data_IF_683153294427
#
_entry.id   IF_683153294427
#
_cell.length_a   1.000
_cell.length_b   1.000
_cell.length_c   1.000
_cell.angle_alpha   90.00
_cell.angle_beta   90.00
_cell.angle_gamma   90.00
#
_symmetry.space_group_name_H-M   'P 1'
#
loop_
_entity.id
_entity.type
_entity.pdbx_description
1 polymer ?
#
# COMPACT_ATOMS: atom_id res chain seq x y z
N UNK A 1 20.00 7.55 19.23
CA UNK A 1 21.06 6.69 18.72
C UNK A 1 21.27 6.69 17.18
N UNK A 2 22.50 7.55 17.09
CA UNK A 2 22.87 7.59 15.47
C UNK A 2 22.84 6.26 14.60
N UNK A 3 21.89 6.20 13.17
CA UNK A 3 22.15 5.02 12.93
C UNK A 3 23.33 5.57 11.77
N UNK A 4 24.21 4.09 12.01
CA UNK A 4 24.86 4.03 11.00
C UNK A 4 24.91 4.17 9.79
N UNK A 5 25.21 4.96 8.92
CA UNK A 5 25.42 5.37 7.57
C UNK A 5 25.60 4.38 6.68
N UNK A 6 25.14 2.97 6.77
CA UNK A 6 25.92 2.53 5.84
C UNK A 6 24.32 1.89 4.43
N UNK A 7 23.89 2.26 4.36
CA UNK A 7 22.65 2.15 3.56
C UNK A 7 23.19 2.59 2.35
N UNK A 8 23.62 1.58 1.56
CA UNK A 8 23.68 1.78 -0.08
C UNK A 8 22.62 2.00 -1.39
N UNK A 9 22.62 3.48 -1.63
CA UNK A 9 21.64 3.65 -2.49
C UNK A 9 21.20 2.90 -3.44
N UNK A 10 20.26 2.62 -3.42
CA UNK A 10 19.76 1.80 -4.41
C UNK A 10 18.92 2.48 -5.63
N UNK A 11 18.88 1.51 -6.57
CA UNK A 11 17.99 2.19 -7.73
C UNK A 11 16.77 1.38 -7.48
N UNK A 12 15.37 1.87 -7.48
CA UNK A 12 14.37 0.94 -7.04
C UNK A 12 13.16 1.53 -7.83
N UNK A 13 12.15 0.44 -8.64
CA UNK A 13 11.13 0.23 -9.16
C UNK A 13 10.13 0.48 -8.65
N UNK A 14 9.13 1.54 -8.28
CA UNK A 14 7.91 1.63 -7.70
C UNK A 14 6.70 1.56 -8.49
N UNK A 15 6.30 0.45 -8.69
CA UNK A 15 4.89 0.09 -9.57
C UNK A 15 3.90 0.75 -8.51
N UNK A 16 2.46 1.91 -9.16
CA UNK A 16 1.19 2.25 -8.50
C UNK A 16 2.20 3.36 -7.26
N UNK A 17 3.15 4.17 -7.61
CA UNK A 17 3.87 5.06 -7.07
C UNK A 17 3.08 6.22 -6.55
N UNK A 18 2.21 6.79 -7.96
CA UNK A 18 1.39 7.77 -7.82
C UNK A 18 -0.13 7.47 -6.80
N UNK A 19 0.05 6.33 -6.33
CA UNK A 19 -1.32 6.28 -5.37
C UNK A 19 -1.52 6.31 -4.32
N UNK A 20 -2.30 6.17 -2.99
CA UNK A 20 -2.35 6.82 -2.27
C UNK A 20 -0.93 6.43 -1.03
N UNK A 21 -0.77 5.00 -1.00
CA UNK A 21 0.76 4.23 -0.32
C UNK A 21 1.55 4.44 -0.86
N UNK A 22 1.85 4.31 -2.33
CA UNK A 22 2.71 4.69 -2.95
C UNK A 22 3.50 5.77 -3.38
N UNK A 23 2.98 7.39 -3.08
CA UNK A 23 3.23 8.35 -2.74
C UNK A 23 4.35 8.87 -1.75
N UNK A 24 3.19 8.03 -0.58
CA UNK A 24 3.91 8.25 0.88
C UNK A 24 4.97 7.21 1.16
N UNK A 25 5.55 6.25 0.66
CA UNK A 25 6.48 4.91 0.35
C UNK A 25 7.47 5.72 -0.12
N UNK A 26 7.39 6.40 -1.61
CA UNK A 26 7.85 7.55 -2.35
C UNK A 26 8.71 8.34 -1.35
N UNK A 27 7.82 8.96 -0.66
CA UNK A 27 8.49 10.09 -0.07
C UNK A 27 10.03 9.69 1.24
N UNK A 28 9.22 8.66 1.86
CA UNK A 28 10.31 8.21 2.57
C UNK A 28 11.20 7.47 2.24
N UNK A 29 11.50 6.60 0.89
CA UNK A 29 12.46 6.57 0.07
C UNK A 29 13.64 7.26 -0.07
N UNK A 30 13.14 8.51 -0.32
CA UNK A 30 13.57 9.88 -1.00
C UNK A 30 14.39 10.41 -0.36
N UNK A 31 13.71 10.16 1.21
CA UNK A 31 14.05 10.74 2.34
C UNK A 31 15.50 9.92 3.00
N UNK A 32 15.18 8.84 2.85
CA UNK A 32 16.46 7.88 2.83
C UNK A 32 17.05 7.88 1.92
N UNK A 33 17.71 8.48 1.06
CA UNK A 33 18.73 8.51 -0.44
C UNK A 33 18.73 7.90 -1.26
N UNK A 34 17.56 6.69 -1.45
CA UNK A 34 17.29 5.65 -2.69
C UNK A 34 16.82 6.47 -4.00
N UNK A 35 17.42 6.10 -4.96
CA UNK A 35 16.86 6.68 -6.88
C UNK A 35 15.97 5.86 -6.74
N UNK A 36 14.45 6.33 -7.20
CA UNK A 36 12.89 6.09 -7.65
C UNK A 36 12.78 6.25 -9.26
N UNK A 37 12.80 4.92 -9.52
CA UNK A 37 11.68 5.03 -11.12
C UNK A 37 10.44 4.55 -10.54
N UNK A 38 9.36 5.74 -11.20
CA UNK A 38 7.67 4.99 -10.90
C UNK A 38 7.20 4.79 -12.10
N UNK A 39 6.20 3.49 -11.43
CA UNK A 39 5.55 3.21 -13.04
C UNK A 39 3.89 3.50 -12.37
N UNK A 40 3.76 4.38 -13.45
CA UNK A 40 1.99 4.57 -12.91
C UNK A 40 0.52 4.84 -14.12
N UNK A 41 0.23 3.91 -14.18
CA UNK A 41 -1.15 3.94 -15.27
C UNK A 41 -2.15 5.37 -14.89
N UNK A 42 -1.59 6.21 -13.46
CA UNK A 42 -2.73 6.60 -13.39
C UNK A 42 -4.74 6.43 -13.57
N UNK A 43 -4.67 5.22 -13.33
CA UNK A 43 -6.19 4.82 -13.46
C UNK A 43 -6.98 4.84 -12.30
N UNK A 44 -6.22 5.12 -11.43
CA UNK A 44 -6.94 5.55 -9.47
C UNK A 44 -5.78 5.99 -9.20
N UNK A 45 -5.28 7.34 -9.72
CA UNK A 45 -4.00 7.82 -8.89
C UNK A 45 -3.71 9.75 -9.62
N UNK A 46 -2.88 10.14 -8.93
CA UNK A 46 -2.36 11.32 -9.51
C UNK A 46 -1.02 11.51 -9.71
N UNK A 47 -0.44 11.94 -10.67
CA UNK A 47 0.76 12.31 -10.98
C UNK A 47 1.43 13.63 -9.94
N UNK A 48 0.32 14.87 -10.00
CA UNK A 48 0.10 15.50 -8.86
C UNK A 48 0.88 15.19 -7.52
N UNK A 49 0.00 14.15 -7.06
CA UNK A 49 0.98 13.12 -5.60
C UNK A 49 2.72 13.13 -5.44
N UNK A 50 2.93 12.89 -6.58
CA UNK A 50 4.56 13.00 -7.05
C UNK A 50 5.37 14.32 -7.43
N UNK A 51 4.19 14.91 -8.15
CA UNK A 51 5.03 16.48 -8.04
C UNK A 51 5.43 16.86 -6.50
N UNK A 52 4.37 16.79 -5.45
CA UNK A 52 4.69 17.20 -3.90
C UNK A 52 5.23 16.52 -3.40
N UNK A 53 5.32 15.10 -3.36
CA UNK A 53 6.69 14.21 -3.33
C UNK A 53 7.91 15.09 -3.19
N UNK A 54 8.13 15.58 -4.83
CA UNK A 54 9.20 15.56 -5.38
C UNK A 54 9.62 17.27 -4.49
N UNK A 55 8.53 17.76 -4.45
CA UNK A 55 8.59 19.45 -3.33
C UNK A 55 9.07 18.51 -2.22
N UNK A 56 8.50 18.01 -1.21
CA UNK A 56 8.67 17.72 0.18
C UNK A 56 9.80 17.45 0.19
N UNK A 57 10.20 16.23 -0.68
CA UNK A 57 11.72 15.60 -0.86
C UNK A 57 12.57 16.29 -1.24
N UNK A 58 12.72 17.63 -1.68
CA UNK A 58 13.76 18.46 -2.27
C UNK A 58 14.31 17.96 -3.57
N UNK A 59 13.81 17.15 -4.17
CA UNK A 59 14.33 16.69 -5.34
C UNK A 59 13.07 17.03 -6.74
N UNK A 60 13.89 16.88 -7.92
CA UNK A 60 13.66 17.22 -9.07
C UNK A 60 13.01 15.78 -9.51
N UNK A 61 11.16 16.10 -10.22
CA UNK A 61 10.71 15.09 -10.54
C UNK A 61 10.94 14.76 -11.92
N UNK A 62 11.12 14.20 -12.77
CA UNK A 62 11.74 13.86 -14.22
C UNK A 62 10.21 13.25 -14.62
N UNK A 63 9.74 13.58 -15.69
CA UNK A 63 8.41 13.11 -16.75
C UNK A 63 9.50 12.25 -17.85
N UNK A 64 9.17 11.10 -17.60
CA UNK A 64 9.91 10.20 -19.10
C UNK A 64 8.80 9.49 -20.07
N UNK A 65 8.96 8.68 -20.64
CA UNK A 65 8.42 7.93 -21.44
C UNK A 65 8.51 6.41 -21.22
N UNK A 66 7.90 5.58 -21.63
CA UNK A 66 7.76 4.38 -21.07
C UNK A 66 8.96 3.78 -21.91
N UNK A 67 9.88 4.27 -22.36
CA UNK A 67 10.91 3.31 -23.48
C UNK A 67 12.21 4.39 -22.99
N UNK A 68 12.22 5.17 -21.47
CA UNK A 68 13.41 6.02 -21.22
C UNK A 68 14.47 6.06 -21.75
N UNK A 69 14.43 7.42 -22.47
CA UNK A 69 15.12 8.13 -23.37
C UNK A 69 16.96 8.98 -23.04
N UNK A 70 16.11 8.95 -21.57
CA UNK A 70 17.54 9.86 -20.94
C UNK A 70 17.53 8.69 -19.24
N UNK A 71 18.64 9.00 -18.93
CA UNK A 71 19.50 8.49 -17.83
C UNK A 71 18.43 8.48 -16.95
N UNK A 72 18.02 7.47 -15.88
CA UNK A 72 16.93 8.08 -14.31
C UNK A 72 17.55 8.92 -13.93
N UNK A 73 17.10 9.84 -13.43
CA UNK A 73 17.20 11.14 -12.47
C UNK A 73 16.97 10.11 -10.63
N UNK A 74 17.36 11.05 -10.22
CA UNK A 74 16.92 10.60 -8.26
C UNK A 74 15.54 10.24 -8.43
N UNK A 75 14.71 10.92 -9.01
CA UNK A 75 13.22 10.61 -9.50
C UNK A 75 12.50 11.10 -10.66
N UNK A 76 12.10 9.45 -10.99
CA UNK A 76 12.12 9.59 -12.48
C UNK A 76 10.59 8.64 -12.47
N UNK A 77 9.36 9.63 -13.47
CA UNK A 77 7.98 8.98 -13.37
C UNK A 77 7.61 8.52 -14.74
N UNK A 78 7.11 7.47 -14.95
CA UNK A 78 7.11 6.68 -16.40
C UNK A 78 5.77 6.55 -16.37
N UNK A 79 4.67 6.78 -17.38
CA UNK A 79 3.47 6.60 -17.30
C UNK A 79 3.25 5.35 -18.44
N UNK A 80 2.49 4.00 -17.30
CA UNK A 80 2.50 3.28 -17.79
C UNK A 80 1.52 2.06 -17.42
N UNK A 81 1.46 0.57 -18.09
CA UNK A 81 0.60 -0.23 -17.40
C UNK A 81 1.30 -1.44 -17.30
N UNK A 82 1.56 -2.12 -15.80
CA UNK A 82 1.74 -3.45 -15.75
C UNK A 82 1.70 -4.56 -16.15
N UNK A 83 0.91 -4.86 -17.23
CA UNK A 83 0.23 -5.17 -17.79
C UNK A 83 1.31 -5.36 -19.27
N UNK A 84 2.01 -4.16 -19.79
CA UNK A 84 2.38 -3.79 -21.23
C UNK A 84 4.10 -4.10 -20.74
N UNK A 85 4.09 -5.81 -21.39
CA UNK A 85 5.17 -5.96 -21.15
C UNK A 85 6.87 -5.40 -21.43
N UNK A 86 6.53 -4.71 -22.42
CA UNK A 86 7.58 -4.44 -23.61
C UNK A 86 7.95 -3.24 -22.41
N UNK A 87 6.87 -2.10 -22.13
CA UNK A 87 7.30 -1.24 -21.08
C UNK A 87 8.15 -1.65 -20.23
N UNK A 88 7.47 -2.72 -19.58
CA UNK A 88 8.57 -3.39 -18.33
C UNK A 88 9.92 -3.71 -18.75
N UNK A 89 9.96 -4.30 -19.86
CA UNK A 89 11.33 -4.58 -20.45
C UNK A 89 12.26 -3.66 -20.84
N UNK A 90 11.40 -2.33 -21.38
CA UNK A 90 12.61 -1.08 -21.88
C UNK A 90 12.97 -0.45 -20.54
N UNK A 91 12.13 -0.63 -19.18
CA UNK A 91 12.83 -0.03 -17.99
C UNK A 91 13.62 -0.60 -17.37
N UNK A 92 13.30 -1.87 -17.27
CA UNK A 92 14.92 -2.76 -16.46
C UNK A 92 16.29 -2.35 -17.71
N UNK A 93 15.97 -2.71 -19.23
CA UNK A 93 17.12 -2.40 -20.31
C UNK A 93 17.72 -0.96 -19.99
N UNK A 94 16.90 -0.21 -19.73
CA UNK A 94 17.14 1.20 -20.12
C UNK A 94 17.98 1.75 -18.81
N UNK A 95 17.56 1.37 -17.78
CA UNK A 95 17.95 1.33 -16.29
C UNK A 95 19.54 0.87 -16.35
N UNK A 96 19.38 -0.21 -16.71
CA UNK A 96 21.04 -1.25 -16.99
C UNK A 96 21.88 -0.64 -17.95
N UNK A 97 21.03 -0.33 -18.70
CA UNK A 97 22.25 0.81 -20.19
C UNK A 97 22.79 2.07 -19.53
N UNK A 98 21.58 2.43 -18.51
CA UNK A 98 22.81 3.70 -18.01
C UNK A 98 23.66 3.29 -16.55
N UNK A 99 23.67 1.87 -16.54
CA UNK A 99 24.82 1.71 -15.11
C UNK A 99 24.31 1.96 -13.84
N UNK A 100 22.74 2.29 -13.99
CA UNK A 100 22.07 2.01 -12.72
C UNK A 100 20.43 1.01 -12.89
N UNK A 101 21.01 0.01 -12.77
CA UNK A 101 20.33 -1.52 -12.53
C UNK A 101 19.31 -1.68 -11.80
N UNK A 102 18.14 -1.46 -11.83
CA UNK A 102 16.98 -1.53 -10.68
C UNK A 102 17.16 -3.18 -9.61
N UNK A 103 17.94 -2.68 -9.01
CA UNK A 103 17.76 -3.50 -7.85
C UNK A 103 16.69 -4.39 -6.85
N UNK A 104 15.83 -3.57 -6.60
CA UNK A 104 14.72 -4.16 -6.06
C UNK A 104 13.35 -3.45 -6.62
N UNK A 105 12.03 -4.18 -6.43
CA UNK A 105 10.93 -3.28 -6.96
C UNK A 105 9.85 -3.26 -5.61
N UNK A 106 9.29 -2.19 -5.15
CA UNK A 106 7.93 -2.25 -4.34
C UNK A 106 7.07 -2.51 -5.68
N UNK A 107 6.08 -2.86 -5.15
CA UNK A 107 4.84 -3.15 -5.97
C UNK A 107 3.67 -3.00 -5.32
N UNK A 108 3.14 -1.55 -5.28
CA UNK A 108 1.78 -1.51 -5.10
C UNK A 108 0.77 -1.11 -6.59
N UNK A 109 1.24 -1.39 -7.80
CA UNK A 109 0.15 -1.21 -8.80
C UNK A 109 -1.33 -2.20 -8.35
N UNK A 110 -2.09 -2.19 -8.91
CA UNK A 110 -3.53 -3.12 -8.36
C UNK A 110 -5.04 -2.27 -7.85
N UNK A 111 -5.82 -2.93 -8.51
CA UNK A 111 -6.95 -2.75 -8.34
C UNK A 111 -7.71 -3.15 -6.76
N UNK A 112 -8.21 -2.17 -5.46
CA UNK A 112 -8.35 -2.65 -4.72
C UNK A 112 -10.04 -2.49 -3.93
N UNK A 113 -10.52 -2.16 -4.77
CA UNK A 113 -11.93 -1.77 -4.62
C UNK A 113 -13.01 -2.95 -4.16
N UNK A 114 -13.06 -3.51 -3.23
CA UNK A 114 -13.93 -4.91 -3.17
C UNK A 114 -15.28 -5.16 -3.63
N UNK A 115 -15.95 -3.89 -3.83
CA UNK A 115 -17.24 -4.33 -4.39
C UNK A 115 -17.29 -3.68 -5.99
N UNK A 116 -16.24 -3.35 -6.59
CA UNK A 116 -16.02 -3.71 -7.94
C UNK A 116 -15.44 -4.97 -8.64
N UNK A 117 -14.85 -5.53 -7.64
CA UNK A 117 -14.24 -6.86 -7.86
C UNK A 117 -15.13 -7.84 -8.10
N UNK A 118 -16.54 -7.57 -7.14
CA UNK A 118 -17.21 -8.61 -7.23
C UNK A 118 -17.57 -8.45 -9.10
N UNK A 119 -18.12 -7.18 -9.50
CA UNK A 119 -19.16 -6.42 -10.46
C UNK A 119 -17.70 -7.17 -11.91
N UNK A 120 -16.61 -6.63 -11.03
CA UNK A 120 -15.71 -6.90 -12.82
C UNK A 120 -14.22 -7.72 -12.08
N UNK A 121 -14.72 -9.26 -11.81
CA UNK A 121 -13.65 -9.77 -11.36
C UNK A 121 -12.63 -10.51 -12.39
N UNK A 122 -12.88 -10.45 -13.67
CA UNK A 122 -11.88 -10.20 -14.82
C UNK A 122 -10.75 -9.52 -15.07
N UNK A 123 -11.12 -8.25 -14.78
CA UNK A 123 -10.75 -7.29 -14.97
C UNK A 123 -9.72 -7.17 -13.66
N UNK A 124 -9.54 -7.59 -12.21
CA UNK A 124 -8.91 -7.89 -11.09
C UNK A 124 -7.94 -8.71 -11.34
N UNK A 125 -8.30 -9.73 -11.99
CA UNK A 125 -7.35 -10.74 -12.07
C UNK A 125 -6.58 -10.34 -13.67
N UNK A 126 -6.47 -9.69 -14.47
CA UNK A 126 -6.17 -9.17 -15.36
C UNK A 126 -5.17 -8.07 -14.80
N UNK A 127 -5.67 -7.20 -13.65
CA UNK A 127 -4.72 -6.40 -13.58
C UNK A 127 -3.55 -7.16 -12.18
N UNK A 128 -4.09 -7.30 -11.27
CA UNK A 128 -3.66 -8.05 -10.03
C UNK A 128 -2.55 -9.04 -10.16
N UNK A 129 -3.26 -10.30 -11.44
CA UNK A 129 -2.58 -11.25 -11.37
C UNK A 129 -1.74 -11.44 -12.79
N UNK A 130 -2.07 -11.15 -13.40
CA UNK A 130 -1.83 -11.32 -15.18
C UNK A 130 -0.72 -10.09 -14.91
N UNK A 131 -0.94 -9.05 -14.40
CA UNK A 131 0.15 -7.69 -14.18
C UNK A 131 1.43 -8.17 -13.38
N UNK A 132 0.84 -8.85 -12.41
CA UNK A 132 1.68 -8.89 -11.50
C UNK A 132 3.09 -10.30 -12.17
N UNK A 133 2.06 -11.23 -13.05
CA UNK A 133 3.25 -12.20 -13.28
C UNK A 133 3.95 -11.56 -14.36
N UNK A 134 3.77 -10.56 -15.62
CA UNK A 134 4.19 -9.79 -16.14
C UNK A 134 5.83 -9.26 -16.03
N UNK A 135 5.18 -8.36 -14.59
CA UNK A 135 6.12 -7.50 -13.98
C UNK A 135 7.32 -8.97 -13.36
N UNK A 136 6.88 -9.76 -12.90
CA UNK A 136 7.65 -10.76 -12.05
C UNK A 136 8.57 -11.75 -13.62
N UNK A 137 7.93 -11.86 -14.41
CA UNK A 137 8.67 -12.29 -15.79
C UNK A 137 9.70 -11.46 -16.19
N UNK A 138 9.44 -9.73 -16.30
CA UNK A 138 10.74 -8.74 -16.37
C UNK A 138 11.84 -8.37 -15.38
N UNK A 139 11.61 -9.24 -14.10
CA UNK A 139 12.46 -8.88 -13.03
C UNK A 139 13.30 -10.18 -13.22
N UNK A 140 13.01 -11.10 -13.56
CA UNK A 140 13.56 -12.65 -14.03
C UNK A 140 14.75 -12.19 -14.87
N UNK A 141 14.19 -11.80 -16.25
CA UNK A 141 14.69 -11.70 -17.62
C UNK A 141 15.84 -10.73 -16.89
N UNK A 142 16.09 -9.64 -16.41
CA UNK A 142 16.63 -8.66 -15.95
C UNK A 142 17.79 -8.96 -14.75
N UNK A 143 17.50 -10.23 -14.09
CA UNK A 143 18.17 -10.96 -13.09
C UNK A 143 18.13 -9.55 -11.83
N UNK A 144 16.74 -8.82 -11.80
CA UNK A 144 16.33 -8.59 -10.38
C UNK A 144 15.05 -9.00 -9.74
N UNK A 145 15.67 -9.43 -8.47
CA UNK A 145 14.97 -10.48 -7.71
C UNK A 145 14.81 -10.55 -6.07
N UNK A 146 14.56 -9.00 -5.49
CA UNK A 146 13.88 -8.49 -4.80
C UNK A 146 12.87 -7.83 -5.24
N UNK A 147 11.70 -8.03 -3.81
CA UNK A 147 10.69 -7.72 -4.48
C UNK A 147 9.74 -7.16 -3.09
N UNK A 148 8.89 -6.18 -2.64
CA UNK A 148 8.13 -5.95 -1.55
C UNK A 148 6.77 -6.02 -2.08
N UNK A 149 6.11 -6.50 -2.09
CA UNK A 149 4.57 -7.29 -2.47
C UNK A 149 3.64 -5.96 -1.60
N UNK A 150 2.65 -5.63 -2.10
CA UNK A 150 1.58 -4.89 -1.68
C UNK A 150 0.43 -6.04 -1.55
N UNK A 151 0.17 -6.56 -0.51
CA UNK A 151 -0.90 -8.14 -0.14
C UNK A 151 -1.47 -6.99 0.65
N UNK A 152 -2.96 -7.80 1.11
CA UNK A 152 -4.04 -7.06 1.87
C UNK A 152 -4.75 -8.57 3.10
N UNK A 153 -5.48 -8.11 4.03
CA UNK A 153 -5.85 -8.72 4.95
C UNK A 153 -7.27 -9.18 4.68
N UNK A 154 -8.10 -9.00 3.50
CA UNK A 154 -8.97 -9.32 2.86
C UNK A 154 -8.81 -11.19 2.58
N UNK A 155 -7.32 -11.81 2.12
CA UNK A 155 -7.18 -12.60 1.99
C UNK A 155 -7.92 -14.03 2.82
N UNK A 156 -7.62 -13.17 4.39
CA UNK A 156 -7.96 -13.71 5.73
C UNK A 156 -9.59 -14.47 5.59
N UNK A 157 -10.43 -13.50 5.14
CA UNK A 157 -12.09 -13.47 5.23
C UNK A 157 -12.32 -13.52 6.21
N UNK A 158 -13.18 -14.86 7.02
CA UNK A 158 -13.79 -14.53 8.31
C UNK A 158 -12.83 -15.29 9.58
N UNK A 159 -11.71 -14.37 10.02
CA UNK A 159 -10.78 -15.09 10.57
C UNK A 159 -11.47 -15.93 12.02
N UNK A 160 -10.75 -17.02 12.55
CA UNK A 160 -11.42 -17.82 14.12
C UNK A 160 -10.95 -17.31 14.99
N UNK A 161 -9.96 -16.13 14.71
CA UNK A 161 -8.53 -15.83 15.66
C UNK A 161 -8.41 -14.14 15.87
N UNK A 162 -8.71 -13.24 16.44
CA UNK A 162 -7.73 -11.92 16.96
C UNK A 162 -7.38 -12.10 18.21
N UNK A 163 -6.18 -11.10 17.66
CA UNK A 163 -5.17 -10.61 16.76
C UNK A 163 -4.86 -11.82 15.66
N UNK A 164 -5.19 -11.42 14.67
CA UNK A 164 -5.17 -12.44 13.37
C UNK A 164 -3.75 -12.50 13.14
N UNK A 165 -2.90 -13.63 13.29
CA UNK A 165 -1.52 -13.96 12.92
C UNK A 165 -1.25 -14.71 11.58
N UNK A 166 -0.20 -14.47 10.78
CA UNK A 166 0.26 -14.66 9.65
C UNK A 166 -0.39 -16.09 8.80
N UNK A 167 -0.27 -16.98 10.09
CA UNK A 167 -0.50 -18.68 10.01
C UNK A 167 -2.24 -18.51 10.04
N UNK A 168 -3.28 -17.47 10.09
CA UNK A 168 -4.41 -17.54 9.92
C UNK A 168 -4.70 -18.21 8.77
N UNK A 169 -6.01 -19.08 8.33
CA UNK A 169 -5.88 -19.76 7.26
C UNK A 169 -6.37 -18.74 6.03
N UNK A 170 -5.98 -19.01 4.81
CA UNK A 170 -6.53 -17.93 3.67
C UNK A 170 -7.74 -19.01 3.01
N UNK A 171 -8.88 -17.94 2.84
CA UNK A 171 -10.34 -17.78 3.02
C UNK A 171 -10.80 -16.82 2.41
N UNK A 172 -10.35 -16.13 0.79
CA UNK A 172 -10.61 -15.05 0.39
C UNK A 172 -12.25 -15.05 0.16
N UNK A 173 -13.13 -14.42 0.41
CA UNK A 173 -14.48 -14.01 0.26
C UNK A 173 -15.11 -12.82 -0.86
N UNK A 174 -13.59 -13.02 -1.59
CA UNK A 174 -14.33 -11.58 -2.61
C UNK A 174 -13.49 -11.88 -3.82
N UNK A 175 -13.48 -11.25 -5.23
CA UNK A 175 -11.89 -11.74 -5.98
C UNK A 175 -10.98 -10.87 -5.89
N UNK A 176 -11.09 -9.46 -5.46
CA UNK A 176 -10.04 -9.01 -4.90
C UNK A 176 -9.01 -9.41 -3.74
N UNK A 177 -9.55 -10.25 -2.80
CA UNK A 177 -8.79 -11.19 -1.73
C UNK A 177 -8.00 -12.13 -2.57
N UNK A 178 -9.17 -12.70 -3.48
CA UNK A 178 -8.57 -14.32 -4.12
C UNK A 178 -7.69 -13.69 -4.98
N UNK A 179 -7.34 -12.56 -6.18
CA UNK A 179 -6.42 -12.17 -6.53
C UNK A 179 -5.14 -12.36 -6.07
N UNK A 180 -5.46 -11.00 -4.53
CA UNK A 180 -3.93 -11.02 -3.87
C UNK A 180 -3.60 -12.48 -3.61
N UNK A 181 -4.48 -13.32 -3.35
CA UNK A 181 -4.03 -15.16 -2.45
C UNK A 181 -3.12 -15.53 -4.08
N UNK A 182 -3.65 -15.55 -5.37
CA UNK A 182 -3.34 -15.68 -6.31
C UNK A 182 -1.73 -15.44 -6.33
N UNK A 183 -1.72 -14.05 -6.68
CA UNK A 183 -0.22 -13.13 -6.41
C UNK A 183 0.57 -13.86 -5.25
N UNK A 184 -0.10 -13.89 -4.32
CA UNK A 184 1.03 -14.67 -2.89
C UNK A 184 1.24 -15.97 -3.28
N UNK A 185 0.52 -16.72 -3.99
CA UNK A 185 0.72 -18.11 -4.45
C UNK A 185 1.89 -18.36 -5.61
N UNK A 186 1.76 -17.42 -6.46
CA UNK A 186 2.72 -17.21 -7.11
C UNK A 186 4.59 -16.53 -6.77
N UNK A 187 4.31 -15.72 -5.81
CA UNK A 187 5.41 -15.76 -5.25
C UNK A 187 5.98 -16.49 -4.25
N UNK A 188 5.15 -17.26 -3.23
CA UNK A 188 5.58 -18.83 -3.18
C UNK A 188 6.12 -19.59 -3.76
N UNK A 189 5.81 -19.81 -4.77
CA UNK A 189 6.31 -20.79 -6.11
C UNK A 189 7.69 -20.26 -6.29
N UNK A 190 8.15 -18.71 -7.11
CA UNK A 190 9.28 -18.44 -6.85
C UNK A 190 10.39 -18.15 -6.37
N UNK A 191 9.70 -18.41 -4.91
CA UNK A 191 10.69 -18.29 -3.65
C UNK A 191 11.02 -19.85 -3.31
N UNK A 192 10.29 -20.55 -4.21
CA UNK A 192 10.72 -22.33 -3.68
C UNK A 192 10.24 -22.67 -2.24
N UNK A 193 9.25 -22.20 -2.25
CA UNK A 193 8.41 -22.59 -1.07
C UNK A 193 6.77 -23.11 -1.72
N UNK A 194 6.77 -24.40 -0.84
CA UNK A 194 5.21 -24.61 -1.02
C UNK A 194 4.43 -24.17 0.00
N UNK A 195 3.46 -23.28 -0.61
CA UNK A 195 1.85 -22.73 0.55
C UNK A 195 2.66 -21.23 1.73
N UNK A 196 3.16 -21.41 2.74
CA UNK A 196 3.19 -20.27 3.61
C UNK A 196 4.55 -21.45 4.21
N UNK A 197 5.03 -22.36 4.20
CA UNK A 197 6.06 -22.86 4.54
C UNK A 197 7.45 -22.05 3.76
N UNK A 198 8.37 -22.44 4.88
CA UNK A 198 9.81 -22.33 4.29
C UNK A 198 10.36 -22.83 3.25
N UNK A 199 11.25 -22.75 2.80
CA UNK A 199 12.46 -22.53 1.25
C UNK A 199 12.23 -24.18 1.60
N UNK A 200 11.87 -24.79 0.26
CA UNK A 200 12.42 -26.56 0.12
C UNK A 200 13.87 -26.25 -0.30
N UNK A 201 14.52 -25.50 -1.18
CA UNK A 201 16.07 -25.06 -1.42
C UNK A 201 16.14 -23.70 -1.98
N UNK A 202 16.88 -23.00 -1.05
CA UNK A 202 17.57 -21.64 -1.69
C UNK A 202 18.29 -21.99 -2.32
N UNK A 203 18.25 -21.40 -4.05
CA UNK A 203 18.90 -22.15 -5.26
C UNK A 203 20.16 -20.73 -5.31
N UNK A 204 21.35 -20.77 -5.14
CA UNK A 204 21.95 -19.71 -5.82
C UNK A 204 21.00 -18.38 -6.80
N UNK A 205 21.30 -17.22 -6.02
CA UNK A 205 20.84 -16.32 -6.73
C UNK A 205 19.10 -16.47 -6.88
N UNK A 206 18.67 -16.86 -5.61
CA UNK A 206 16.96 -16.90 -5.61
C UNK A 206 16.55 -15.65 -5.01
N UNK A 207 15.09 -16.02 -4.87
CA UNK A 207 14.08 -15.02 -4.93
C UNK A 207 14.57 -14.22 -3.04
N UNK A 208 14.23 -12.86 -2.84
CA UNK A 208 14.02 -11.96 -1.67
C UNK A 208 13.10 -11.11 -1.58
N UNK A 209 11.85 -11.86 -1.23
CA UNK A 209 10.75 -11.26 -1.20
C UNK A 209 9.83 -11.10 0.54
N UNK A 210 9.21 -9.75 0.16
CA UNK A 210 8.47 -9.48 1.59
C UNK A 210 7.00 -9.31 1.06
N UNK A 211 6.00 -10.34 1.16
CA UNK A 211 4.49 -10.17 1.50
C UNK A 211 4.09 -9.48 2.28
N UNK A 212 3.55 -8.16 2.46
CA UNK A 212 3.01 -7.19 3.28
C UNK A 212 1.30 -7.37 3.41
N UNK A 213 0.85 -8.03 4.32
CA UNK A 213 -0.36 -7.64 4.43
C UNK A 213 -1.02 -6.98 5.18
N UNK A 214 -1.83 -5.76 4.55
CA UNK A 214 -1.94 -4.01 5.56
C UNK A 214 -3.65 -4.40 6.04
N UNK A 215 -3.82 -4.40 7.12
CA UNK A 215 -4.91 -4.14 7.85
C UNK A 215 -5.33 -2.60 6.95
N UNK A 216 -6.26 -1.68 7.44
CA UNK A 216 -6.63 -0.68 7.29
C UNK A 216 -5.81 1.05 7.32
N UNK A 217 -5.00 1.38 6.24
CA UNK A 217 -3.88 2.05 5.82
C UNK A 217 -5.11 3.45 5.69
N UNK A 218 -4.80 4.47 6.61
CA UNK A 218 -5.99 5.79 6.56
C UNK A 218 -4.40 7.10 7.25
N UNK A 219 -4.67 7.79 7.15
CA UNK A 219 -4.69 9.18 7.74
C UNK A 219 -3.49 10.20 6.14
N UNK A 220 -2.57 10.95 6.32
CA UNK A 220 -2.29 11.46 5.35
C UNK A 220 -0.95 11.57 5.92
N UNK A 221 0.37 12.30 4.93
CA UNK A 221 1.08 13.26 5.40
C UNK A 221 0.69 14.19 6.47
N UNK A 222 2.30 14.72 7.70
CA UNK A 222 1.74 15.71 8.70
C UNK A 222 1.72 17.04 7.70
N UNK A 223 2.39 17.37 6.73
CA UNK A 223 2.43 18.44 6.18
C UNK A 223 1.23 19.08 5.49
N UNK A 224 -0.19 18.20 5.53
CA UNK A 224 -1.22 18.15 4.36
C UNK A 224 -1.23 18.45 3.09
N UNK A 225 0.53 17.82 2.70
CA UNK A 225 0.55 17.95 1.17
C UNK A 225 -0.03 16.93 0.24
N UNK A 226 0.17 15.89 0.97
CA UNK A 226 -0.35 14.34 0.53
C UNK A 226 -1.57 13.43 0.96
N UNK A 227 -2.05 12.95 0.67
CA UNK A 227 -3.11 11.98 1.34
C UNK A 227 -3.68 10.89 0.41
N UNK A 228 -4.82 10.44 0.47
CA UNK A 228 -5.47 10.05 0.02
C UNK A 228 -6.76 10.51 -0.80
N UNK A 229 -6.88 10.44 -2.04
CA UNK A 229 -7.77 11.20 -3.01
C UNK A 229 -8.31 10.06 -4.02
N UNK A 230 -9.50 9.79 -3.31
CA UNK A 230 -9.85 8.66 -4.25
C UNK A 230 -11.15 8.91 -5.51
N UNK A 231 -10.60 8.21 -6.60
CA UNK A 231 -11.99 8.55 -7.68
C UNK A 231 -13.21 7.95 -7.91
N UNK A 232 -14.32 9.17 -7.46
CA UNK A 232 -15.45 9.11 -7.43
C UNK A 232 -15.92 9.13 -5.71
N UNK A 233 -16.54 8.13 -5.62
CA UNK A 233 -16.92 7.73 -4.50
C UNK A 233 -16.24 7.01 -3.65
N UNK A 234 -15.83 7.02 -2.69
CA UNK A 234 -15.05 6.38 -1.63
C UNK A 234 -15.75 5.24 -1.22
N UNK A 235 -14.71 4.41 -1.19
CA UNK A 235 -15.52 2.88 -0.61
C UNK A 235 -15.03 2.90 0.55
N UNK A 236 -13.92 3.09 1.14
CA UNK A 236 -13.41 3.11 2.90
C UNK A 236 -13.90 4.27 3.43
N UNK A 237 -13.93 3.87 4.86
CA UNK A 237 -14.63 5.26 5.82
C UNK A 237 -13.76 6.63 6.00
N UNK A 238 -12.48 5.90 5.95
CA UNK A 238 -11.50 7.49 6.02
C UNK A 238 -11.87 8.54 5.15
N UNK A 239 -11.41 8.46 4.10
CA UNK A 239 -11.76 9.34 3.00
C UNK A 239 -13.40 9.37 2.78
N UNK A 240 -14.47 8.46 3.00
CA UNK A 240 -15.67 9.22 3.58
C UNK A 240 -15.69 10.10 4.75
N UNK A 241 -15.48 9.89 5.63
CA UNK A 241 -15.58 10.53 6.96
C UNK A 241 -15.00 11.90 6.68
N UNK A 242 -13.73 12.00 6.44
CA UNK A 242 -13.00 13.38 5.91
C UNK A 242 -14.23 14.46 5.35
N UNK A 243 -14.36 13.67 3.47
CA UNK A 243 -15.32 14.40 2.77
C UNK A 243 -16.57 14.82 3.74
N UNK A 244 -17.03 14.85 4.19
CA UNK A 244 -18.03 14.74 5.46
C UNK A 244 -17.92 15.61 6.21
N UNK A 245 -16.63 15.65 6.95
CA UNK A 245 -16.22 16.89 7.74
C UNK A 245 -15.94 18.36 6.91
N UNK A 246 -15.35 18.13 5.79
CA UNK A 246 -15.25 19.55 5.10
C UNK A 246 -16.53 19.35 3.86
N UNK A 247 -17.50 19.17 4.51
CA UNK A 247 -18.91 19.69 4.17
C UNK A 247 -19.36 18.84 2.26
N UNK A 248 -18.10 18.06 1.86
CA UNK A 248 -18.82 18.09 0.41
C UNK A 248 -19.81 16.55 0.34
N UNK A 249 -20.15 16.13 1.50
CA UNK A 249 -21.42 15.07 1.65
C UNK A 249 -22.14 15.57 2.63
N UNK A 250 -23.62 14.70 2.64
CA UNK A 250 -24.05 15.85 3.94
C UNK A 250 -23.71 14.56 5.23
N UNK A 251 -23.76 13.48 4.73
CA UNK A 251 -23.53 12.54 6.18
C UNK A 251 -22.81 11.37 6.24
N UNK A 252 -22.26 10.31 6.92
CA UNK A 252 -21.80 9.45 6.92
C UNK A 252 -22.65 8.18 7.23
N UNK A 253 -22.70 7.39 6.65
CA UNK A 253 -23.49 5.71 6.52
C UNK A 253 -22.88 4.90 7.00
N UNK A 254 -23.27 4.45 8.41
CA UNK A 254 -22.90 3.71 9.25
C UNK A 254 -23.52 2.17 8.76
N UNK A 255 -22.60 0.88 9.31
CA UNK A 255 -22.93 -0.44 8.44
C UNK A 255 -23.00 -1.58 9.58
N UNK A 256 -24.39 -1.59 10.26
CA UNK A 256 -24.64 -2.37 11.45
C UNK A 256 -24.37 -1.59 12.67
N UNK A 257 -25.23 -1.72 13.83
CA UNK A 257 -25.22 -1.26 15.31
C UNK A 257 -24.93 -2.65 16.00
N UNK A 258 -25.42 -3.53 15.52
CA UNK A 258 -25.71 -4.69 16.06
C UNK A 258 -24.74 -5.55 16.38
N UNK A 259 -23.01 -5.25 16.06
CA UNK A 259 -22.13 -6.16 15.66
C UNK A 259 -22.01 -6.67 17.42
N UNK A 260 -21.16 -7.87 17.59
CA UNK A 260 -20.90 -8.32 18.69
C UNK A 260 -19.82 -7.45 19.48
N UNK A 261 -19.81 -6.37 19.48
CA UNK A 261 -18.89 -5.26 19.93
C UNK A 261 -19.35 -4.17 20.63
N UNK A 262 -18.42 -3.62 21.53
CA UNK A 262 -18.49 -2.63 22.49
C UNK A 262 -19.84 -1.64 22.21
N UNK A 263 -19.88 -1.33 21.25
CA UNK A 263 -20.87 -0.14 20.86
C UNK A 263 -21.79 -0.09 19.45
N UNK A 264 -21.79 -1.85 19.30
CA UNK A 264 -22.47 -2.31 17.92
C UNK A 264 -22.03 -2.22 16.58
N UNK A 265 -20.55 -1.16 16.33
CA UNK A 265 -20.11 -1.09 15.09
C UNK A 265 -18.82 -1.88 15.15
N UNK A 266 -18.76 -1.89 13.64
CA UNK A 266 -17.48 -2.88 13.41
C UNK A 266 -16.20 -2.27 13.92
N UNK A 267 -15.11 -2.99 14.35
CA UNK A 267 -13.87 -2.72 15.03
C UNK A 267 -12.75 -3.18 13.79
N UNK A 268 -11.87 -2.19 13.56
CA UNK A 268 -10.71 -2.36 12.07
C UNK A 268 -9.43 -1.89 12.96
N UNK A 269 -8.30 -2.27 12.52
CA UNK A 269 -7.10 -1.95 12.88
C UNK A 269 -6.28 -0.79 11.85
N UNK A 270 -6.48 -0.09 11.79
CA UNK A 270 -6.64 1.87 11.29
C UNK A 270 -4.72 2.02 11.40
N UNK A 271 -3.83 1.96 10.47
CA UNK A 271 -2.35 2.24 10.33
C UNK A 271 -2.08 3.39 9.73
N UNK A 272 -1.70 4.22 9.97
CA UNK A 272 -1.19 5.35 9.34
C UNK A 272 -0.18 5.39 8.11
N UNK A 273 -0.68 5.76 7.82
CA UNK A 273 0.00 5.97 5.80
C UNK A 273 1.17 6.10 6.10
N UNK A 274 1.85 6.83 6.82
CA UNK A 274 3.46 6.89 7.36
C UNK A 274 3.97 5.93 8.19
N UNK A 275 3.30 5.39 8.93
CA UNK A 275 3.87 3.94 9.44
C UNK A 275 4.04 2.82 8.60
N UNK A 276 2.65 2.81 7.67
CA UNK A 276 3.05 1.87 6.24
C UNK A 276 3.78 1.98 5.64
N UNK A 277 4.35 3.78 4.92
CA UNK A 277 5.42 3.67 4.53
C UNK A 277 6.57 3.07 4.99
N UNK A 278 7.18 3.59 5.90
CA UNK A 278 8.04 3.42 6.86
C UNK A 278 8.71 1.64 7.14
N UNK A 279 7.60 1.23 7.13
CA UNK A 279 7.27 -0.74 7.59
C UNK A 279 7.58 -1.29 6.12
N UNK A 280 7.65 -0.36 4.53
CA UNK A 280 8.02 -0.77 3.48
C UNK A 280 9.55 -0.63 3.48
N UNK A 281 10.10 0.32 3.58
CA UNK A 281 11.09 1.11 4.07
C UNK A 281 12.34 -0.10 4.69
N UNK A 282 11.70 -0.50 5.97
CA UNK A 282 12.24 -1.65 6.64
C UNK A 282 11.99 -2.62 6.04
N UNK A 283 11.24 -2.93 5.40
CA UNK A 283 11.18 -4.64 4.53
C UNK A 283 12.01 -4.51 3.30
N UNK A 284 11.98 -3.25 2.98
CA UNK A 284 13.57 -3.36 1.45
C UNK A 284 14.48 -3.71 2.32
N UNK A 285 14.91 -2.75 3.53
CA UNK A 285 16.48 -3.24 3.88
C UNK A 285 16.59 -4.02 4.29
N UNK A 286 15.66 -5.31 4.88
CA UNK A 286 15.63 -6.02 5.25
C UNK A 286 16.35 -7.40 4.19
N UNK A 287 15.57 -7.02 3.02
CA UNK A 287 15.74 -7.81 1.96
C UNK A 287 16.96 -7.43 1.08
N UNK A 288 17.59 -6.26 0.75
CA UNK A 288 18.47 -5.73 -0.37
C UNK A 288 19.98 -6.58 0.37
N UNK A 289 20.24 -7.08 1.56
CA UNK A 289 21.36 -7.60 2.34
C UNK A 289 21.39 -9.06 2.41
N UNK A 290 20.36 -9.79 2.25
CA UNK A 290 19.63 -11.05 2.69
C UNK A 290 19.82 -12.09 2.14
N UNK A 291 20.06 -13.08 2.53
CA UNK A 291 20.22 -14.47 1.34
C UNK A 291 18.80 -14.64 0.84
N UNK A 292 18.54 -15.26 0.01
CA UNK A 292 16.76 -15.47 -0.85
C UNK A 292 16.14 -16.26 0.20
N UNK A 293 14.94 -15.31 0.17
CA UNK A 293 14.00 -15.76 1.65
C UNK A 293 12.43 -15.23 1.26
N UNK A 294 11.69 -15.66 2.07
CA UNK A 294 9.72 -15.89 1.52
C UNK A 294 9.43 -14.90 3.42
N UNK A 295 9.52 -13.40 3.28
CA UNK A 295 8.82 -13.24 4.54
C UNK A 295 7.03 -12.60 4.43
N UNK A 296 6.40 -13.41 5.29
CA UNK A 296 5.11 -12.77 5.37
C UNK A 296 4.82 -12.07 6.97
N UNK A 297 4.21 -10.52 6.74
CA UNK A 297 4.14 -9.84 7.43
C UNK A 297 2.78 -9.14 7.53
N UNK A 298 2.10 -9.41 9.01
CA UNK A 298 0.98 -8.03 9.00
C UNK A 298 1.32 -6.83 9.29
N UNK A 299 1.20 -6.03 8.58
CA UNK A 299 1.26 -4.39 8.99
C UNK A 299 -0.28 -4.05 9.39
N UNK A 300 -0.29 -4.03 11.20
CA UNK A 300 -1.50 -2.95 11.72
C UNK A 300 -0.75 -2.79 12.92
N UNK A 301 -1.78 -1.66 13.38
CA UNK A 301 -0.96 -1.20 15.07
C UNK A 301 -1.07 -2.39 15.49
N UNK A 302 -1.97 -3.48 15.65
CA UNK A 302 -2.41 -4.68 17.00
C UNK A 302 -3.39 -4.01 18.06
N UNK A 303 -3.96 -2.72 16.99
CA UNK A 303 -4.83 -1.76 17.74
C UNK A 303 -6.31 -1.37 17.45
N UNK A 304 -7.64 -2.16 17.64
CA UNK A 304 -8.77 -1.92 16.91
C UNK A 304 -9.55 -0.40 17.35
N UNK A 305 -10.30 -0.09 16.54
CA UNK A 305 -10.96 1.24 16.98
C UNK A 305 -12.32 0.60 16.21
N UNK A 306 -12.96 1.21 16.96
CA UNK A 306 -14.86 1.24 16.26
C UNK A 306 -14.97 2.52 15.45
N UNK A 307 -16.03 1.96 14.19
CA UNK A 307 -16.47 2.98 13.60
C UNK A 307 -16.95 4.06 14.33
N UNK A 308 -17.62 3.92 15.41
CA UNK A 308 -18.01 5.64 16.17
C UNK A 308 -16.56 5.99 17.05
N UNK A 309 -15.37 5.27 17.00
CA UNK A 309 -14.74 5.81 17.46
C UNK A 309 -13.86 6.86 16.71
N UNK A 310 -13.75 6.21 15.56
CA UNK A 310 -13.10 6.84 14.37
C UNK A 310 -14.23 8.39 14.17
N UNK A 311 -14.94 7.89 14.39
CA UNK A 311 -16.36 9.74 14.22
C UNK A 311 -15.59 10.20 15.38
N UNK A 312 -16.04 10.23 16.73
CA UNK A 312 -15.43 11.15 17.48
C UNK A 312 -13.98 11.86 17.49
N UNK A 313 -12.95 10.86 16.88
CA UNK A 313 -11.40 11.42 16.74
C UNK A 313 -11.50 12.47 15.34
N UNK A 314 -12.49 11.89 14.49
CA UNK A 314 -12.47 13.52 13.31
C UNK A 314 -13.36 13.97 14.27
N UNK A 315 -14.27 14.15 14.67
CA UNK A 315 -14.78 15.37 15.58
C UNK A 315 -14.13 16.17 16.31
N UNK A 316 -13.18 15.83 16.70
CA UNK A 316 -12.56 16.34 17.55
C UNK A 316 -11.05 16.53 16.89
N UNK A 317 -10.50 15.97 16.04
CA UNK A 317 -9.39 17.19 14.62
C UNK A 317 -10.27 17.62 13.97
N UNK A 318 -11.08 17.80 13.73
CA UNK A 318 -11.98 18.70 12.84
C UNK A 318 -12.66 19.83 13.37
N UNK A 319 -13.14 19.98 14.86
CA UNK A 319 -13.68 20.85 15.57
C UNK A 319 -15.09 20.52 14.69
N UNK A 320 -15.97 19.68 13.99
CA UNK A 320 -16.68 19.94 13.21
C UNK A 320 -17.38 18.48 13.58
N UNK A 321 -18.81 19.05 13.12
CA UNK A 321 -20.27 17.56 13.79
C UNK A 321 -19.98 16.76 12.57
N UNK A 322 -20.11 15.41 12.92
CA UNK A 322 -19.61 14.24 11.91
C UNK A 322 -21.33 13.66 11.77
N UNK A 323 -22.09 14.28 10.96
CA UNK A 323 -23.38 13.79 10.84
C UNK A 323 -23.02 11.78 10.16
N UNK A 324 -23.89 11.21 10.63
CA UNK A 324 -24.00 9.97 9.96
C UNK A 324 -25.47 9.46 10.29
N UNK A 325 -25.55 8.00 9.53
CA UNK A 325 -27.17 7.39 9.97
C UNK A 325 -26.47 6.10 9.95
N UNK A 326 -27.65 5.40 11.03
CA UNK A 326 -27.66 3.70 10.88
C UNK A 326 -27.84 2.80 9.66
N UNK A 327 -27.36 1.68 8.73
CA UNK A 327 -27.59 1.20 7.69
C UNK A 327 -27.45 -0.26 8.21
N UNK A 328 -28.33 -1.33 7.59
CA UNK A 328 -28.21 -2.52 7.90
C UNK A 328 -26.55 -2.94 7.19
N UNK A 329 -25.89 -4.14 8.02
CA UNK A 329 -24.81 -4.56 7.69
C UNK A 329 -24.22 -4.94 6.41
N UNK A 330 -23.50 -4.46 5.75
CA UNK A 330 -23.16 -4.86 4.30
C UNK A 330 -23.01 -6.45 3.99
N UNK A 331 -22.89 -7.05 3.38
CA UNK A 331 -22.84 -8.28 2.82
C UNK A 331 -21.13 -8.75 2.90
N UNK A 332 -20.42 -9.76 3.07
CA UNK A 332 -18.92 -9.54 3.75
C UNK A 332 -18.06 -8.61 4.47
N UNK A 333 -19.09 -7.93 5.30
CA UNK A 333 -18.34 -7.43 6.70
C UNK A 333 -18.09 -8.12 7.59
N UNK A 334 -17.01 -8.11 8.14
CA UNK A 334 -16.84 -8.77 10.09
C UNK A 334 -16.91 -8.27 10.97
N UNK A 335 -17.00 -8.66 12.01
CA UNK A 335 -17.02 -7.75 13.22
C UNK A 335 -15.58 -7.07 13.68
N UNK A 336 -14.79 -7.83 13.71
CA UNK A 336 -13.57 -7.20 14.43
C UNK A 336 -12.50 -7.75 13.04
N UNK A 337 -11.75 -7.02 12.64
CA UNK A 337 -10.18 -6.90 12.22
C UNK A 337 -8.80 -6.39 12.54
N UNK A 338 -8.33 -7.12 13.33
CA UNK A 338 -7.25 -6.80 13.99
C UNK A 338 -5.78 -7.23 13.94
N UNK A 339 -4.48 -6.97 13.32
CA UNK A 339 -2.75 -7.49 13.03
C UNK A 339 -2.58 -8.36 14.72
N UNK A 340 -1.76 -9.27 14.28
CA UNK A 340 -0.88 -9.45 14.97
C UNK A 340 0.37 -9.15 14.51
N UNK A 341 1.10 -8.06 14.91
CA UNK A 341 2.37 -7.27 14.60
C UNK A 341 3.75 -7.81 14.86
N UNK A 342 3.33 -8.84 15.39
CA UNK A 342 4.83 -9.57 16.02
C UNK A 342 5.61 -9.88 14.84
N UNK A 343 5.64 -10.66 14.40
CA UNK A 343 6.38 -10.84 13.67
C UNK A 343 6.88 -9.75 12.68
N UNK A 344 5.84 -8.97 11.83
CA UNK A 344 6.56 -7.24 11.78
C UNK A 344 7.83 -6.98 12.76
N UNK A 345 7.56 -6.51 14.04
CA UNK A 345 8.28 -6.02 14.71
C UNK A 345 9.57 -7.26 14.93
N UNK A 346 9.76 -8.10 15.25
CA UNK A 346 10.54 -9.03 15.45
C UNK A 346 11.68 -9.37 13.79
N UNK A 347 11.36 -9.20 12.77
CA UNK A 347 12.07 -9.56 11.46
C UNK A 347 12.80 -7.86 11.37
N UNK A 348 11.47 -7.11 11.53
CA UNK A 348 11.58 -5.54 10.44
C UNK A 348 12.33 -4.58 11.58
N UNK A 349 12.34 -5.13 12.90
CA UNK A 349 12.32 -4.57 13.97
C UNK A 349 11.44 -2.61 14.05
N UNK A 350 10.32 -2.63 13.37
CA UNK A 350 9.91 -2.01 13.27
C UNK A 350 7.77 -2.18 13.63
N UNK A 351 7.54 -0.63 14.20
CA UNK A 351 6.35 -1.11 14.78
C UNK A 351 5.36 0.27 14.84
N UNK A 352 4.31 0.64 14.93
CA UNK A 352 3.51 1.75 14.17
C UNK A 352 4.25 2.94 15.42
N UNK A 353 4.13 4.10 15.32
CA UNK A 353 4.87 5.22 16.23
C UNK A 353 3.26 5.65 16.76
N UNK A 354 2.18 5.87 15.34
CA UNK A 354 1.09 7.17 15.34
C UNK A 354 -0.19 6.64 15.82
N UNK A 355 -0.84 7.39 16.46
CA UNK A 355 -2.17 7.14 16.99
C UNK A 355 -3.36 7.34 16.51
N UNK A 356 -4.71 6.74 16.84
CA UNK A 356 -6.04 7.49 16.07
C UNK A 356 -5.87 8.45 15.97
N UNK A 357 -5.44 9.03 16.78
CA UNK A 357 -5.35 11.04 16.65
C UNK A 357 -4.97 11.77 15.88
N UNK A 358 -3.65 11.06 16.10
CA UNK A 358 -2.46 11.44 14.83
C UNK A 358 -2.81 11.52 13.62
N UNK A 359 -3.61 10.20 13.11
CA UNK A 359 -4.10 9.71 11.98
C UNK A 359 -5.82 10.70 11.07
N UNK A 360 -6.35 11.36 12.55
CA UNK A 360 -7.13 11.88 12.32
C UNK A 360 -7.21 13.25 12.00
N UNK A 361 -5.74 13.67 13.15
CA UNK A 361 -5.23 14.85 12.94
C UNK A 361 -4.57 15.25 11.33
N UNK A 362 -3.98 14.38 11.05
CA UNK A 362 -3.44 14.35 9.76
C UNK A 362 -3.74 14.51 8.51
N UNK A 363 -4.94 13.43 8.30
CA UNK A 363 -6.07 13.05 7.41
C UNK A 363 -6.93 14.53 7.51
N UNK A 364 -7.45 14.89 8.22
CA UNK A 364 -8.23 16.34 8.44
C UNK A 364 -7.10 17.71 7.80
N UNK A 365 -6.08 17.51 8.40
CA UNK A 365 -5.10 18.34 7.21
C UNK A 365 -4.58 18.34 5.85
N UNK A 366 -5.13 17.28 5.67
CA UNK A 366 -5.18 17.27 4.07
C UNK A 366 -6.50 17.41 3.50
N UNK A 367 -7.09 17.04 3.91
CA UNK A 367 -9.08 17.10 3.47
C UNK A 367 -9.02 18.96 3.54
N UNK A 368 -8.83 19.27 4.54
CA UNK A 368 -9.09 20.61 5.01
C UNK A 368 -8.06 21.74 4.01
N UNK A 369 -6.81 21.17 3.48
CA UNK A 369 -5.87 21.84 2.48
C UNK A 369 -6.29 21.90 1.19
N UNK A 370 -7.18 20.54 0.85
CA UNK A 370 -7.29 19.97 -0.61
C UNK A 370 -8.95 19.39 -0.67
N UNK A 371 -9.77 20.47 -0.08
CA UNK A 371 -11.31 20.31 -0.46
C UNK A 371 -12.12 19.78 -1.15
N UNK A 372 -11.38 19.32 -2.41
CA UNK A 372 -11.88 19.23 -3.93
C UNK A 372 -10.93 17.91 -4.22
N UNK A 373 -9.79 17.51 -3.31
CA UNK A 373 -8.70 16.64 -3.94
C UNK A 373 -7.10 17.24 -4.69
N UNK A 374 -6.67 16.56 -5.03
CA UNK A 374 -5.44 16.85 -6.20
C UNK A 374 -6.02 17.38 -7.48
N UNK A 375 -6.32 18.89 -7.37
CA UNK A 375 -7.30 19.50 -8.34
C UNK A 375 -5.76 20.07 -8.99
N UNK A 376 -5.64 20.32 -10.39
CA UNK A 376 -4.94 21.20 -11.28
C UNK A 376 -5.02 22.48 -10.84
N UNK A 377 -4.16 23.28 -10.69
CA UNK A 377 -4.11 24.95 -10.80
C UNK A 377 -4.26 25.26 -12.26
N UNK A 378 -5.36 25.42 -12.89
CA UNK A 378 -5.84 25.74 -14.16
C UNK A 378 -4.78 26.90 -14.35
#
# INVERSE_FOLDING_TARGET
>A
MLWDNDDSMAQLLITGGAGFIGSHTCLVLLEAGHQLLVLDDFSNSSAIALERVAELAGVRLQRDQPTLRAAPETFTLVEGDIRDAQCLDALFASATTFGQPIEAVIHFAGLKAVAESVQQPLRYWDVNVVGTQRLLSAMDRHSCRTLVFSSSTTLYGYPDQVPIPETAPIQPINPYGASKHAAESLLANLAGCSGNTEPIQASEGGWRIARLRYFNPVGAHPSGRIGEDPNGIPNNLFPFITQVAVGRRPELTVFGDDWPTPDGTCIRDYIHVMDLAEGHREALHSLLNADPQLLTLNLGSGQGASVLDVVKAMEAASQRPIPYRIAPRRPGDVAITVANPTLAAEHLHWRTQRSLTDICRDGWSWQEANPQGYIRQT
#
